data_IF_163009360012
#
_entry.id   IF_163009360012
#
_cell.length_a   1.000
_cell.length_b   1.000
_cell.length_c   1.000
_cell.angle_alpha   90.00
_cell.angle_beta   90.00
_cell.angle_gamma   90.00
#
_symmetry.space_group_name_H-M   'P 1'
#
loop_
_entity.id
_entity.type
_entity.pdbx_description
1 polymer ?
#
# COMPACT_ATOMS: atom_id res chain seq x y z
N UNK A 1 -14.12 9.75 -18.70
CA UNK A 1 -12.58 10.00 -18.30
C UNK A 1 -12.46 8.43 -19.62
N UNK A 2 -11.51 8.36 -20.16
CA UNK A 2 -10.84 7.03 -20.83
C UNK A 2 -10.25 6.29 -19.76
N UNK A 3 -10.05 4.81 -19.85
CA UNK A 3 -9.53 3.86 -19.07
C UNK A 3 -8.05 4.08 -18.86
N UNK A 4 -7.43 4.81 -19.68
CA UNK A 4 -6.00 5.26 -19.49
C UNK A 4 -6.24 6.05 -18.18
N UNK A 5 -6.69 7.15 -18.28
CA UNK A 5 -7.14 8.45 -17.46
C UNK A 5 -7.27 7.97 -16.02
N UNK A 6 -8.51 6.69 -15.82
CA UNK A 6 -8.84 5.93 -15.30
C UNK A 6 -7.89 5.67 -14.17
N UNK A 7 -7.25 4.62 -14.37
CA UNK A 7 -5.93 4.24 -14.37
C UNK A 7 -4.93 4.37 -13.86
N UNK A 8 -4.35 5.80 -14.51
CA UNK A 8 -3.60 7.00 -13.70
C UNK A 8 -4.16 7.73 -12.85
N UNK A 9 -5.42 8.06 -12.79
CA UNK A 9 -5.67 8.74 -11.21
C UNK A 9 -5.94 7.91 -10.06
N UNK A 10 -6.26 6.31 -10.85
CA UNK A 10 -6.45 5.47 -9.49
C UNK A 10 -4.97 4.84 -8.82
N UNK A 11 -4.16 4.75 -9.75
CA UNK A 11 -2.49 4.40 -9.46
C UNK A 11 -1.98 5.86 -8.56
N UNK A 12 -2.27 7.20 -9.34
CA UNK A 12 -1.94 8.58 -8.54
C UNK A 12 -2.54 8.26 -7.30
N UNK A 13 -3.77 7.90 -6.92
CA UNK A 13 -4.53 8.51 -5.57
C UNK A 13 -3.81 7.26 -5.01
N UNK A 14 -3.57 5.78 -5.01
CA UNK A 14 -2.83 5.11 -4.67
C UNK A 14 -1.31 4.97 -4.07
N UNK A 15 -0.89 5.92 -4.81
CA UNK A 15 0.89 6.25 -4.54
C UNK A 15 0.66 7.52 -3.71
N UNK A 16 -0.59 8.43 -3.20
CA UNK A 16 -1.19 9.31 -2.40
C UNK A 16 -0.49 8.39 -0.88
N UNK A 17 -1.94 7.82 -1.39
CA UNK A 17 -1.62 6.94 0.30
C UNK A 17 -0.83 6.72 0.85
N UNK A 18 -0.06 5.72 0.35
CA UNK A 18 1.35 5.26 0.73
C UNK A 18 2.22 6.04 0.65
N UNK A 19 2.60 7.69 0.18
CA UNK A 19 3.39 8.17 0.56
C UNK A 19 3.15 9.10 1.48
N UNK A 20 1.47 9.28 2.19
CA UNK A 20 1.32 9.80 2.83
C UNK A 20 1.30 9.29 4.59
N UNK A 21 0.69 7.93 4.53
CA UNK A 21 1.52 6.78 5.45
C UNK A 21 2.64 6.77 5.74
N UNK A 22 3.77 6.03 4.92
CA UNK A 22 5.22 5.88 4.95
C UNK A 22 5.60 7.46 5.23
N UNK A 23 6.14 7.94 4.29
CA UNK A 23 6.73 9.34 4.03
C UNK A 23 6.53 10.43 5.14
N UNK A 24 4.75 10.48 5.47
CA UNK A 24 4.24 11.68 6.22
C UNK A 24 4.15 11.31 7.18
N UNK A 25 3.63 9.93 8.04
CA UNK A 25 3.15 9.39 9.25
C UNK A 25 4.44 9.05 10.05
N UNK A 26 4.80 8.16 9.64
CA UNK A 26 6.02 7.21 10.24
C UNK A 26 7.81 7.68 9.77
N UNK A 27 7.55 8.21 8.90
CA UNK A 27 9.31 9.15 8.70
C UNK A 27 9.31 10.28 9.22
N UNK A 28 8.21 11.92 8.62
CA UNK A 28 8.69 12.95 9.04
C UNK A 28 7.67 12.77 9.99
N UNK A 29 6.61 12.67 10.14
CA UNK A 29 5.86 13.47 11.62
C UNK A 29 6.62 12.11 13.18
N UNK A 30 6.54 11.21 12.57
CA UNK A 30 6.94 9.98 13.54
C UNK A 30 5.51 9.94 14.50
N UNK A 31 4.38 9.79 13.88
CA UNK A 31 3.08 10.06 14.63
C UNK A 31 2.97 9.03 15.73
N UNK A 32 2.91 9.18 16.80
CA UNK A 32 2.92 8.97 18.21
C UNK A 32 1.60 7.45 18.48
N UNK A 33 0.91 8.03 17.88
CA UNK A 33 -0.35 6.76 17.45
C UNK A 33 0.13 5.29 16.78
N UNK A 34 0.87 5.66 15.42
CA UNK A 34 1.47 4.36 14.39
C UNK A 34 2.47 3.92 15.52
N UNK A 35 3.11 4.41 16.14
CA UNK A 35 4.29 3.90 17.33
C UNK A 35 3.37 3.51 18.39
N UNK A 36 2.54 3.47 19.00
CA UNK A 36 1.78 2.79 20.10
C UNK A 36 1.32 1.55 19.69
N UNK A 37 0.41 1.76 18.26
CA UNK A 37 0.29 0.79 17.28
C UNK A 37 1.39 -0.64 17.15
N UNK A 38 2.14 0.00 16.93
CA UNK A 38 3.20 -1.04 16.39
C UNK A 38 4.36 -1.45 17.80
N UNK A 39 3.89 -0.72 18.48
CA UNK A 39 4.96 -1.18 20.18
C UNK A 39 3.28 -2.46 20.87
N UNK A 40 2.14 -2.10 20.79
CA UNK A 40 1.31 -2.70 21.35
C UNK A 40 1.43 -4.68 20.51
N UNK A 41 1.60 -4.09 19.32
CA UNK A 41 1.76 -5.51 18.21
C UNK A 41 2.57 -6.65 18.73
N UNK A 42 3.93 -6.20 19.29
CA UNK A 42 4.33 -7.16 19.74
C UNK A 42 5.01 -7.52 18.41
N UNK A 43 4.89 -7.51 17.15
CA UNK A 43 5.34 -7.51 16.04
C UNK A 43 6.70 -6.42 15.76
N UNK A 44 7.84 -6.59 16.19
CA UNK A 44 8.94 -5.60 15.92
C UNK A 44 10.32 -6.32 16.00
N UNK A 45 11.32 -5.98 15.34
CA UNK A 45 12.41 -6.32 14.95
C UNK A 45 13.57 -4.82 15.72
N UNK A 46 14.31 -5.55 16.51
CA UNK A 46 15.15 -4.42 17.55
C UNK A 46 14.41 -3.82 18.44
N UNK A 47 13.52 -2.91 18.12
CA UNK A 47 12.55 -1.86 18.67
C UNK A 47 11.19 -1.24 17.65
N UNK A 48 10.25 -0.93 18.65
CA UNK A 48 8.90 -0.17 17.82
C UNK A 48 9.29 0.59 16.87
N UNK A 49 10.08 1.55 17.18
CA UNK A 49 10.37 2.74 16.73
C UNK A 49 11.58 2.56 15.34
N UNK A 50 12.42 1.30 15.58
CA UNK A 50 12.95 0.38 14.07
C UNK A 50 12.21 0.00 13.10
N UNK A 51 11.31 -0.91 13.72
CA UNK A 51 10.48 -1.48 12.94
C UNK A 51 9.20 0.05 12.22
N UNK A 52 8.82 1.24 12.98
CA UNK A 52 8.69 1.74 12.63
C UNK A 52 9.01 2.60 11.50
N UNK A 53 10.02 2.97 11.46
CA UNK A 53 10.78 3.39 10.71
C UNK A 53 10.69 2.76 9.41
N UNK A 54 11.14 1.34 9.41
CA UNK A 54 11.34 0.31 8.15
C UNK A 54 10.01 0.48 7.85
N UNK A 55 9.10 0.37 8.32
CA UNK A 55 8.02 0.43 7.50
C UNK A 55 7.11 1.48 6.57
N UNK A 56 8.04 2.67 7.11
CA UNK A 56 7.52 3.73 6.53
C UNK A 56 8.52 3.90 5.38
N UNK A 57 9.74 3.72 5.65
CA UNK A 57 10.53 3.29 4.24
C UNK A 57 9.97 2.62 3.14
N UNK A 58 9.33 1.48 3.90
CA UNK A 58 8.86 0.20 2.63
C UNK A 58 7.58 0.93 2.10
N UNK A 59 6.67 1.55 2.70
CA UNK A 59 5.33 2.05 2.67
C UNK A 59 5.91 3.44 1.48
N UNK A 60 6.82 3.86 1.61
CA UNK A 60 7.37 5.33 0.96
C UNK A 60 7.81 4.70 -0.58
N UNK A 61 8.74 4.00 -0.61
CA UNK A 61 9.25 2.52 -2.00
C UNK A 61 8.12 2.63 -2.78
N UNK A 62 7.20 1.87 -1.87
CA UNK A 62 5.95 1.51 -2.73
C UNK A 62 5.09 2.79 -3.45
N UNK A 63 4.54 3.80 -2.29
CA UNK A 63 4.10 4.81 -3.33
C UNK A 63 4.59 5.38 -4.16
N UNK A 64 6.51 5.62 -4.26
CA UNK A 64 6.98 5.93 -5.70
C UNK A 64 7.20 5.61 -7.00
N UNK A 65 7.20 3.62 -6.44
CA UNK A 65 7.15 2.77 -7.57
C UNK A 65 5.65 2.77 -8.19
N UNK A 66 4.35 3.02 -7.24
CA UNK A 66 3.64 3.59 -7.67
C UNK A 66 3.42 4.67 -8.86
N UNK A 67 3.68 5.88 -8.08
CA UNK A 67 4.06 6.80 -8.81
C UNK A 67 4.40 7.11 -10.49
N UNK A 68 5.32 6.33 -10.39
CA UNK A 68 6.12 6.04 -11.36
C UNK A 68 5.74 4.73 -12.48
N UNK A 69 4.69 4.11 -12.50
CA UNK A 69 4.01 3.13 -13.00
C UNK A 69 5.06 1.98 -13.69
N UNK A 70 5.96 1.92 -12.58
CA UNK A 70 6.68 0.48 -12.92
C UNK A 70 6.10 -0.79 -12.33
N UNK A 71 5.97 -1.61 -13.76
CA UNK A 71 5.18 -2.79 -13.51
C UNK A 71 3.74 -2.76 -12.88
N UNK A 72 2.92 -2.06 -13.13
CA UNK A 72 1.90 -1.45 -12.36
C UNK A 72 1.28 -2.55 -11.56
N UNK A 73 0.72 -3.59 -12.46
CA UNK A 73 0.21 -5.26 -11.87
C UNK A 73 1.30 -5.56 -10.68
N UNK A 74 1.97 -5.54 -10.92
CA UNK A 74 2.94 -6.41 -9.39
C UNK A 74 3.33 -5.47 -8.46
N UNK A 75 3.40 -3.89 -8.50
CA UNK A 75 2.96 -2.57 -7.85
C UNK A 75 1.91 -3.25 -6.85
N UNK A 76 0.59 -3.04 -7.26
CA UNK A 76 -0.42 -3.10 -6.92
C UNK A 76 -1.01 -4.39 -6.45
N UNK A 77 -0.29 -5.65 -7.10
CA UNK A 77 -0.44 -6.87 -5.68
C UNK A 77 0.14 -7.05 -5.05
N UNK A 78 1.30 -6.70 -4.91
CA UNK A 78 2.28 -6.24 -3.50
C UNK A 78 2.03 -5.36 -2.83
N UNK A 79 1.39 -4.17 -2.90
CA UNK A 79 0.79 -3.29 -2.02
C UNK A 79 -0.32 -3.77 -1.41
N UNK A 80 -1.37 -4.44 -2.16
CA UNK A 80 -2.68 -5.00 -1.50
C UNK A 80 -2.19 -5.76 -0.34
N UNK A 81 -1.86 -6.90 -0.70
CA UNK A 81 -1.21 -7.76 0.05
C UNK A 81 -0.80 -7.50 1.30
N UNK A 82 0.54 -6.41 0.60
CA UNK A 82 0.93 -5.19 2.57
C UNK A 82 0.03 -4.96 3.07
N UNK A 83 -1.02 -4.07 2.22
CA UNK A 83 -2.06 -3.67 3.06
C UNK A 83 -3.09 -4.44 3.66
N UNK A 84 -3.24 -5.27 3.17
CA UNK A 84 -4.21 -6.36 4.00
C UNK A 84 -3.59 -7.44 4.92
N UNK A 85 -2.16 -7.03 4.98
CA UNK A 85 -1.21 -8.13 6.24
C UNK A 85 -1.16 -6.75 7.32
N UNK A 86 -0.78 -5.70 7.34
CA UNK A 86 -1.10 -4.45 7.72
C UNK A 86 -2.41 -4.09 8.25
N UNK A 87 -3.46 -4.50 7.48
CA UNK A 87 -5.10 -3.95 8.53
C UNK A 87 -5.26 -5.07 9.40
N UNK A 88 -5.10 -6.68 8.90
CA UNK A 88 -4.93 -7.80 10.18
C UNK A 88 -4.39 -7.63 10.81
N UNK A 89 -3.01 -6.94 11.23
CA UNK A 89 -2.64 -6.36 12.28
C UNK A 89 -2.67 -5.68 12.85
N UNK A 90 -3.71 -4.46 12.63
CA UNK A 90 -3.88 -3.46 13.60
C UNK A 90 -5.77 -3.96 14.02
N UNK A 91 -5.90 -5.02 13.34
CA UNK A 91 -7.37 -5.39 13.69
C UNK A 91 -7.35 -6.69 14.98
N UNK A 92 -5.53 -7.36 14.62
CA UNK A 92 -5.59 -8.48 15.83
C UNK A 92 -5.29 -7.70 16.90
N UNK A 93 -4.64 -6.32 16.71
CA UNK A 93 -4.15 -5.72 18.03
C UNK A 93 -5.21 -4.95 18.98
N UNK A 94 -6.31 -3.94 18.04
CA UNK A 94 -7.01 -3.54 18.92
C UNK A 94 -8.46 -4.00 17.75
N UNK A 95 -9.18 -4.27 17.97
CA UNK A 95 -10.50 -5.01 17.60
C UNK A 95 -11.78 -3.77 16.96
N UNK A 96 -11.59 -2.61 18.48
CA UNK A 96 -12.23 -1.40 18.01
C UNK A 96 -12.15 -0.75 16.96
N UNK A 97 -11.08 -1.05 16.04
CA UNK A 97 -10.58 -0.22 15.14
C UNK A 97 -11.23 -0.58 13.47
N UNK A 98 -11.90 -2.13 13.87
CA UNK A 98 -13.20 -2.04 12.63
C UNK A 98 -14.14 -0.95 12.82
N UNK A 99 -14.72 -0.16 13.71
CA UNK A 99 -15.59 0.60 14.27
C UNK A 99 -15.66 2.14 14.25
N UNK A 100 -14.00 2.12 14.00
CA UNK A 100 -14.04 4.13 14.45
C UNK A 100 -13.76 4.27 12.53
N UNK A 101 -14.41 5.05 12.33
CA UNK A 101 -15.49 5.91 11.09
C UNK A 101 -14.18 6.10 10.10
N UNK A 102 -13.03 6.43 10.69
CA UNK A 102 -11.62 7.33 10.16
C UNK A 102 -10.08 6.74 10.10
N UNK A 103 -10.83 5.33 11.05
CA UNK A 103 -9.44 4.27 10.99
C UNK A 103 -9.22 3.68 9.46
N UNK A 104 -8.33 2.56 9.05
CA UNK A 104 -7.66 1.81 8.36
C UNK A 104 -8.94 1.18 7.68
N UNK A 105 -10.06 0.60 7.61
CA UNK A 105 -10.86 -0.13 7.03
C UNK A 105 -11.50 0.60 5.91
N UNK A 106 -11.94 1.85 6.10
CA UNK A 106 -13.11 2.40 5.37
C UNK A 106 -11.38 2.81 4.70
N UNK A 107 -10.91 3.46 4.96
CA UNK A 107 -9.77 3.95 3.64
C UNK A 107 -8.92 2.63 3.04
N UNK A 108 -8.98 1.84 3.33
CA UNK A 108 -8.54 0.51 2.79
C UNK A 108 -8.94 -0.06 2.18
N UNK A 109 -10.64 0.18 2.27
CA UNK A 109 -11.45 -0.38 1.01
C UNK A 109 -11.06 0.43 -0.08
N UNK A 110 -11.60 1.67 -0.04
CA UNK A 110 -11.16 2.87 -1.03
C UNK A 110 -9.86 2.17 -1.61
N UNK A 111 -8.78 1.96 -0.89
CA UNK A 111 -7.20 1.86 -1.37
C UNK A 111 -7.39 0.49 -2.73
N UNK A 112 -8.10 -0.69 -2.04
CA UNK A 112 -8.85 -1.72 -2.19
C UNK A 112 -8.99 -1.65 -3.46
N UNK A 113 -10.09 -0.99 -3.71
CA UNK A 113 -11.09 -0.83 -5.58
C UNK A 113 -9.95 -0.18 -6.13
N UNK A 114 -9.12 1.34 -5.48
CA UNK A 114 -8.13 1.60 -6.78
C UNK A 114 -7.20 0.50 -6.93
N UNK A 115 -6.93 -0.36 -6.37
CA UNK A 115 -6.09 -1.05 -6.54
C UNK A 115 -6.51 -2.03 -7.93
N UNK A 116 -7.78 -2.23 -7.14
CA UNK A 116 -8.78 -3.37 -8.48
C UNK A 116 -9.01 -2.85 -9.92
N UNK A 117 -8.91 -1.34 -9.98
CA UNK A 117 -9.17 -0.62 -11.07
C UNK A 117 -7.96 -0.56 -11.48
N UNK A 118 -6.83 -0.60 -11.17
CA UNK A 118 -5.52 -0.98 -11.83
C UNK A 118 -4.50 -1.93 -12.73
N UNK A 119 -4.94 -3.00 -11.36
CA UNK A 119 -5.12 -4.48 -11.77
C UNK A 119 -5.66 -4.55 -13.14
N UNK A 120 -6.98 -4.12 -13.05
CA UNK A 120 -8.05 -4.60 -14.09
C UNK A 120 -7.66 -3.61 -15.77
N UNK A 121 -7.15 -2.94 -15.53
CA UNK A 121 -6.92 -1.88 -16.58
C UNK A 121 -5.10 -1.72 -17.55
N UNK A 122 -4.53 -2.12 -16.48
CA UNK A 122 -2.92 -2.49 -16.54
C UNK A 122 -2.60 -3.76 -17.64
N UNK A 123 -1.94 -3.09 -18.69
CA UNK A 123 -1.44 -4.40 -19.34
C UNK A 123 -1.12 -5.49 -18.69
N UNK A 124 -1.37 -6.85 -19.15
CA UNK A 124 -0.57 -7.80 -18.67
C UNK A 124 0.22 -7.60 -19.72
N UNK A 125 1.59 -8.74 -18.92
CA UNK A 125 2.82 -8.47 -19.10
C UNK A 125 2.95 -9.62 -20.20
N UNK A 126 3.52 -8.66 -21.86
CA UNK A 126 3.37 -9.38 -22.78
C UNK A 126 4.03 -10.61 -22.86
N UNK A 127 3.60 -11.52 -23.24
CA UNK A 127 4.09 -13.33 -23.45
C UNK A 127 5.23 -13.01 -24.63
N UNK A 128 6.78 -12.93 -24.35
CA UNK A 128 7.81 -12.80 -25.23
C UNK A 128 6.93 -13.84 -27.09
N UNK A 129 7.14 -13.41 -27.99
CA UNK A 129 6.32 -14.33 -28.85
C UNK A 129 7.47 -15.47 -29.20
N UNK A 130 6.65 -16.40 -29.32
CA UNK A 130 7.58 -17.76 -29.21
C UNK A 130 8.19 -17.57 -30.91
N UNK A 131 9.41 -17.22 -30.69
CA UNK A 131 10.00 -17.71 -32.49
C UNK A 131 9.81 -18.74 -33.10
N UNK A 132 9.24 -18.60 -34.18
CA UNK A 132 8.96 -19.41 -35.17
C UNK A 132 9.98 -19.97 -35.94
N UNK A 133 10.05 -21.51 -34.91
CA UNK A 133 10.93 -22.53 -35.56
C UNK A 133 11.26 -22.73 -37.14
N UNK A 134 12.11 -21.87 -37.86
CA UNK A 134 12.06 -22.11 -39.45
C UNK A 134 13.37 -23.29 -39.70
#
# INVERSE_FOLDING_TARGET
MTPLALRRAARFSLALVWLGEGLGLKLWLRDAGELAIVAASGLWVGSPEATLVAIGVLETIAGVVLLVGYRERLAVAVTTVAMAAITLGVVWTDPSTLLDPLTGVLKNSAVAVCGAVVWSLAPAAQRAPVPALR
#
